data_IF_260118675905
#
_entry.id   IF_260118675905
#
_cell.length_a   1.000
_cell.length_b   1.000
_cell.length_c   1.000
_cell.angle_alpha   90.00
_cell.angle_beta   90.00
_cell.angle_gamma   90.00
#
_symmetry.space_group_name_H-M   'P 1'
#
loop_
_entity.id
_entity.type
_entity.pdbx_description
1 polymer ?
#
# COMPACT_ATOMS: atom_id res chain seq x y z
N UNK A 1 28.78 2.58 30.73
CA UNK A 1 27.73 1.72 30.56
C UNK A 1 26.65 1.98 30.47
N UNK A 2 25.66 2.87 31.21
CA UNK A 2 24.24 3.61 31.44
C UNK A 2 24.16 3.93 29.95
N UNK A 3 25.23 5.04 30.00
CA UNK A 3 24.42 5.75 28.60
C UNK A 3 24.83 5.35 26.84
N UNK A 4 25.81 4.44 26.97
CA UNK A 4 26.05 3.53 25.70
C UNK A 4 24.71 2.54 25.90
N UNK A 5 23.81 2.00 27.12
CA UNK A 5 22.96 1.39 27.00
C UNK A 5 21.91 2.05 26.37
N UNK A 6 21.89 3.23 26.67
CA UNK A 6 20.31 4.30 26.76
C UNK A 6 20.05 4.66 24.97
N UNK A 7 21.60 5.06 24.62
CA UNK A 7 21.66 5.33 23.16
C UNK A 7 21.56 4.23 22.37
N UNK A 8 21.47 3.14 22.53
CA UNK A 8 21.63 1.68 21.70
C UNK A 8 19.96 1.54 21.36
N UNK A 9 19.58 1.47 23.32
CA UNK A 9 18.42 0.93 23.41
C UNK A 9 17.25 2.55 22.62
N UNK A 10 17.79 3.70 22.48
CA UNK A 10 16.98 4.72 21.77
C UNK A 10 17.15 4.53 20.07
N UNK A 11 18.59 4.18 19.53
CA UNK A 11 18.47 3.92 18.48
C UNK A 11 17.62 2.62 18.23
N UNK A 12 17.54 1.63 18.65
CA UNK A 12 16.67 0.19 18.60
C UNK A 12 15.47 0.71 18.04
N UNK A 13 14.82 1.19 18.86
CA UNK A 13 13.58 2.17 19.23
C UNK A 13 13.04 2.70 17.49
N UNK A 14 14.00 3.85 17.55
CA UNK A 14 13.83 4.33 16.03
C UNK A 14 13.90 3.44 14.78
N UNK A 15 15.04 2.63 14.92
CA UNK A 15 14.95 1.45 13.82
C UNK A 15 13.60 0.48 13.51
N UNK A 16 12.96 -0.28 15.22
CA UNK A 16 12.11 -0.89 15.35
C UNK A 16 10.89 -0.16 14.81
N UNK A 17 10.89 0.98 15.15
CA UNK A 17 9.49 1.84 14.51
C UNK A 17 9.42 2.25 13.11
N UNK A 18 10.97 2.50 12.74
CA UNK A 18 10.51 2.67 11.14
C UNK A 18 10.18 1.34 10.36
N UNK A 19 10.87 0.63 11.23
CA UNK A 19 10.41 -0.68 10.04
C UNK A 19 9.47 -1.60 10.42
N UNK A 20 8.97 -1.51 11.12
CA UNK A 20 7.33 -1.57 11.80
C UNK A 20 6.63 -0.64 10.35
N UNK A 21 6.35 0.16 10.27
CA UNK A 21 5.38 1.35 9.17
C UNK A 21 5.99 1.49 7.73
N UNK A 22 6.97 -0.02 7.21
CA UNK A 22 7.84 0.25 6.39
C UNK A 22 6.99 -1.28 5.38
N UNK A 23 5.58 -1.43 5.46
CA UNK A 23 5.03 -2.73 4.85
C UNK A 23 3.32 -2.03 4.57
N UNK A 24 3.90 -0.77 4.15
CA UNK A 24 2.25 -0.08 3.08
C UNK A 24 1.57 -1.17 1.92
N UNK A 25 2.22 -1.79 1.52
CA UNK A 25 1.62 -2.91 0.35
C UNK A 25 0.58 -4.02 1.21
N UNK A 26 1.28 -4.66 2.33
CA UNK A 26 0.30 -5.86 3.06
C UNK A 26 -0.81 -5.09 3.61
N UNK A 27 -0.40 -3.74 4.22
CA UNK A 27 -1.97 -2.90 4.49
C UNK A 27 -2.46 -2.79 3.49
N UNK A 28 -2.27 -2.37 2.11
CA UNK A 28 -3.18 -1.80 1.13
C UNK A 28 -3.91 -2.93 0.54
N UNK A 29 -3.60 -4.23 0.60
CA UNK A 29 -4.00 -5.28 0.16
C UNK A 29 -5.07 -6.48 1.25
N UNK A 30 -4.58 -6.10 2.55
CA UNK A 30 -6.07 -6.38 3.53
C UNK A 30 -7.03 -5.17 3.53
N UNK A 31 -6.77 -3.69 3.61
CA UNK A 31 -7.47 -2.94 2.99
C UNK A 31 -8.91 -3.55 1.88
N UNK A 32 -8.15 -3.39 1.08
CA UNK A 32 -8.53 -3.93 -0.17
C UNK A 32 -9.78 -5.32 -0.02
N UNK A 33 -9.05 -6.00 0.42
CA UNK A 33 -9.87 -7.45 0.68
C UNK A 33 -11.14 -6.99 1.87
N UNK A 34 -11.23 -5.82 2.82
CA UNK A 34 -12.01 -5.89 3.67
C UNK A 34 -12.93 -4.87 2.99
N UNK A 35 -12.59 -4.00 2.14
CA UNK A 35 -13.91 -3.16 1.31
C UNK A 35 -14.64 -3.83 0.04
N UNK A 36 -14.09 -4.72 -0.66
CA UNK A 36 -14.86 -5.53 -1.37
C UNK A 36 -15.12 -6.68 -0.93
N UNK A 37 -16.04 -7.21 -0.40
CA UNK A 37 -16.84 -8.18 -0.18
C UNK A 37 -17.93 -9.02 -0.87
N UNK A 38 -17.74 -8.69 -2.33
CA UNK A 38 -18.81 -9.21 -3.53
C UNK A 38 -17.84 -10.46 -3.96
N UNK A 39 -19.15 -11.37 -4.72
CA UNK A 39 -18.76 -12.55 -4.98
C UNK A 39 -18.24 -12.77 -6.58
N UNK A 40 -18.00 -11.89 -7.09
CA UNK A 40 -17.76 -11.45 -8.49
C UNK A 40 -16.01 -11.21 -8.34
N UNK A 41 -15.35 -12.23 -9.80
CA UNK A 41 -14.16 -12.63 -9.76
C UNK A 41 -13.48 -11.19 -9.91
N UNK A 42 -12.67 -11.24 -9.02
CA UNK A 42 -11.43 -9.70 -8.83
C UNK A 42 -10.06 -10.14 -9.36
N UNK A 43 -10.13 -9.43 -10.83
CA UNK A 43 -8.26 -9.39 -10.95
C UNK A 43 -7.37 -8.23 -10.25
N UNK A 44 -6.60 -8.71 -8.81
CA UNK A 44 -5.67 -7.65 -8.87
C UNK A 44 -4.55 -7.58 -9.03
N UNK A 45 -3.98 -6.47 -9.67
CA UNK A 45 -2.07 -6.29 -9.83
C UNK A 45 -1.96 -5.75 -8.94
N UNK A 46 -0.74 -6.29 -8.41
CA UNK A 46 0.30 -5.55 -7.35
C UNK A 46 1.73 -5.67 -8.18
N UNK A 47 2.28 -4.48 -7.99
CA UNK A 47 2.97 -3.91 -8.72
C UNK A 47 4.66 -4.32 -7.96
N UNK A 48 5.86 -4.52 -8.86
CA UNK A 48 7.10 -4.95 -7.34
C UNK A 48 6.98 -4.06 -6.48
N UNK A 49 6.90 -2.49 -6.33
CA UNK A 49 7.23 -2.02 -4.95
C UNK A 49 6.09 -2.72 -3.82
N UNK A 50 4.23 -2.79 -4.05
CA UNK A 50 3.90 -3.33 -3.26
C UNK A 50 4.22 -4.66 -3.00
N UNK A 51 4.71 -5.10 -3.73
CA UNK A 51 5.02 -6.89 -3.57
C UNK A 51 6.04 -7.06 -2.42
N UNK A 52 7.37 -6.14 -2.67
CA UNK A 52 8.04 -5.87 -1.67
C UNK A 52 7.92 -4.72 -0.22
N UNK A 53 6.83 -4.54 -0.36
CA UNK A 53 6.36 -4.01 1.34
C UNK A 53 4.47 -4.51 1.89
N UNK A 54 5.45 -5.95 2.00
CA UNK A 54 4.62 -6.72 2.90
C UNK A 54 3.63 -7.42 1.97
N UNK A 55 3.42 -7.43 0.54
CA UNK A 55 2.46 -8.18 -0.41
C UNK A 55 2.85 -10.04 -0.49
N UNK A 56 2.67 -10.66 0.26
CA UNK A 56 2.78 -12.22 0.17
C UNK A 56 1.85 -13.56 0.21
N UNK A 57 2.01 -14.11 -0.35
CA UNK A 57 1.06 -15.46 -1.21
C UNK A 57 -0.04 -15.51 0.24
N UNK A 58 0.53 -15.46 1.58
CA UNK A 58 -0.07 -15.63 3.11
C UNK A 58 -1.10 -14.82 2.82
N UNK A 59 -1.28 -13.68 2.46
CA UNK A 59 -1.85 -12.32 2.31
C UNK A 59 -3.05 -12.25 0.89
N UNK A 60 -3.33 -13.59 0.19
CA UNK A 60 -4.01 -13.78 -0.64
C UNK A 60 -5.05 -14.64 -0.08
N UNK A 61 -6.34 -14.06 -0.69
CA UNK A 61 -7.72 -14.53 -0.17
C UNK A 61 -7.76 -15.61 -1.41
N UNK A 62 -8.47 -17.09 -1.62
CA UNK A 62 -8.96 -17.88 -2.46
C UNK A 62 -10.16 -16.84 -3.25
N UNK A 63 -10.76 -17.55 -3.79
CA UNK A 63 -12.26 -17.22 -4.87
C UNK A 63 -13.10 -16.42 -4.05
N UNK A 64 -12.95 -15.07 -4.54
CA UNK A 64 -13.26 -14.90 -5.75
C UNK A 64 -12.11 -14.14 -6.22
N UNK A 65 -11.07 -13.83 -5.43
CA UNK A 65 -9.61 -13.03 -5.92
C UNK A 65 -8.48 -13.88 -6.81
N UNK A 66 -7.71 -13.46 -7.41
CA UNK A 66 -6.92 -13.86 -8.12
C UNK A 66 -5.85 -12.30 -8.44
N UNK A 67 -4.78 -12.58 -8.08
CA UNK A 67 -3.48 -11.86 -8.33
C UNK A 67 -2.76 -11.77 -9.62
N UNK A 68 -2.32 -10.54 -10.46
CA UNK A 68 -1.05 -10.80 -10.91
C UNK A 68 -0.14 -10.00 -10.14
N UNK A 69 1.18 -10.31 -10.40
CA UNK A 69 2.71 -9.58 -9.72
C UNK A 69 3.54 -9.73 -11.06
N UNK A 70 3.14 -9.50 -12.16
CA UNK A 70 3.91 -9.45 -13.55
C UNK A 70 4.43 -7.86 -13.51
N UNK A 71 6.09 -7.77 -13.43
CA UNK A 71 6.69 -7.12 -12.98
C UNK A 71 6.65 -5.90 -15.06
N UNK A 72 7.26 -4.80 -14.67
CA UNK A 72 7.74 -3.60 -15.91
C UNK A 72 6.40 -3.77 -16.84
N UNK A 73 5.11 -3.38 -16.43
CA UNK A 73 3.97 -3.23 -16.64
C UNK A 73 4.08 -1.53 -17.19
N UNK A 74 4.22 -1.59 -18.81
CA UNK A 74 4.10 0.27 -18.94
C UNK A 74 2.93 0.88 -18.55
N UNK A 75 2.44 1.97 -17.64
CA UNK A 75 1.61 2.37 -16.89
C UNK A 75 0.29 2.84 -17.91
N UNK A 76 0.97 2.98 -19.62
CA UNK A 76 -0.37 3.39 -20.23
C UNK A 76 -0.90 1.75 -20.80
N UNK A 77 -0.27 0.94 -20.24
CA UNK A 77 -0.64 -0.52 -20.76
C UNK A 77 -1.96 -1.15 -19.62
N UNK A 78 -2.10 -0.73 -18.18
CA UNK A 78 -3.25 -0.60 -17.63
C UNK A 78 -4.26 -0.55 -18.06
N UNK A 79 -4.72 0.28 -18.67
CA UNK A 79 -6.06 1.07 -19.39
C UNK A 79 -6.05 -0.47 -20.58
N UNK A 80 -5.21 -1.31 -21.36
CA UNK A 80 -5.49 -2.08 -22.29
C UNK A 80 -6.06 -3.88 -21.11
N UNK A 81 -5.15 -4.25 -20.15
CA UNK A 81 -5.31 -5.21 -18.93
C UNK A 81 -6.38 -5.10 -18.71
N UNK A 82 -7.16 -6.16 -18.23
CA UNK A 82 -8.30 -6.53 -17.59
C UNK A 82 -8.26 -6.51 -16.10
N UNK A 83 -7.66 -5.76 -15.01
CA UNK A 83 -7.27 -5.50 -14.10
C UNK A 83 -8.80 -5.08 -13.38
N UNK A 84 -9.36 -5.82 -12.15
CA UNK A 84 -10.26 -5.04 -11.51
C UNK A 84 -9.49 -3.83 -10.44
N UNK A 85 -8.75 -4.51 -9.93
CA UNK A 85 -7.57 -3.43 -9.08
C UNK A 85 -6.07 -3.62 -9.35
N UNK A 86 -6.08 -2.48 -9.24
CA UNK A 86 -4.42 -1.94 -9.21
C UNK A 86 -4.07 -1.60 -7.96
N UNK A 87 -2.76 -2.21 -7.36
CA UNK A 87 -2.05 -1.62 -6.36
C UNK A 87 -0.80 -1.64 -6.70
N UNK A 88 -0.46 -0.24 -6.64
CA UNK A 88 0.65 0.64 -7.08
C UNK A 88 1.02 1.38 -6.53
N UNK A 89 2.72 1.73 -6.84
CA UNK A 89 3.20 2.99 -5.77
C UNK A 89 2.86 4.65 -7.00
N UNK A 90 2.41 4.40 -8.19
CA UNK A 90 1.74 5.48 -8.80
C UNK A 90 0.42 5.90 -8.29
N UNK A 91 0.42 7.28 -8.00
CA UNK A 91 -0.85 8.26 -7.06
C UNK A 91 -1.98 7.79 -8.43
N UNK A 92 -1.75 7.93 -10.02
CA UNK A 92 -2.81 8.48 -10.99
C UNK A 92 -2.20 7.54 -12.34
N UNK A 93 -3.24 6.43 -12.65
CA UNK A 93 -3.14 5.22 -13.67
C UNK A 93 -4.23 5.76 -14.66
N UNK A 94 -4.17 6.35 -16.11
CA UNK A 94 -5.00 6.40 -16.70
C UNK A 94 -6.02 4.98 -16.58
N UNK A 95 -7.33 5.41 -17.28
CA UNK A 95 -8.25 4.35 -16.62
C UNK A 95 -8.72 3.80 -15.20
N UNK A 96 -8.18 4.04 -14.45
CA UNK A 96 -8.30 3.51 -12.87
C UNK A 96 -8.57 5.17 -11.99
N UNK A 97 -9.79 4.76 -11.04
CA UNK A 97 -10.06 5.80 -10.42
C UNK A 97 -9.28 5.25 -8.75
N UNK A 98 -8.53 6.31 -7.95
CA UNK A 98 -7.62 6.10 -7.17
C UNK A 98 -8.49 6.16 -5.74
N UNK A 99 -8.92 4.83 -5.21
CA UNK A 99 -9.87 4.90 -4.04
C UNK A 99 -9.11 5.11 -2.70
N UNK A 100 -8.22 4.87 -2.31
CA UNK A 100 -7.48 4.60 -0.85
C UNK A 100 -5.90 4.75 -1.26
N UNK A 101 -4.85 5.85 -0.64
CA UNK A 101 -3.58 5.56 -0.34
C UNK A 101 -3.62 4.88 0.86
N UNK A 102 -2.50 4.38 1.22
CA UNK A 102 -1.74 3.42 2.29
C UNK A 102 -0.39 4.70 2.25
N UNK A 103 -0.56 4.83 3.82
CA UNK A 103 1.07 5.72 4.20
C UNK A 103 1.89 4.61 4.71
N UNK A 104 3.28 4.74 4.13
CA UNK A 104 4.41 4.00 4.89
C UNK A 104 5.72 4.77 5.32
N UNK A 105 6.17 4.24 5.92
CA UNK A 105 7.79 5.27 6.78
C UNK A 105 8.24 6.10 5.39
N UNK A 106 8.65 7.27 5.57
CA UNK A 106 9.36 7.93 4.40
C UNK A 106 10.91 8.46 5.09
N UNK A 107 10.56 8.69 6.17
CA UNK A 107 11.83 9.36 7.29
C UNK A 107 11.84 10.02 8.36
N UNK A 108 13.09 9.72 9.13
CA UNK A 108 13.04 10.21 10.24
C UNK A 108 13.39 11.87 10.39
N UNK A 109 12.07 12.73 11.11
CA UNK A 109 12.82 14.01 11.24
C UNK A 109 13.00 14.58 12.60
N UNK A 110 13.52 15.34 12.70
CA UNK A 110 14.20 16.17 13.94
C UNK A 110 13.55 17.37 14.11
N UNK A 111 12.89 17.43 15.20
CA UNK A 111 11.76 18.33 15.77
C UNK A 111 12.44 18.84 17.44
N UNK A 112 12.18 20.15 17.23
CA UNK A 112 12.68 20.78 18.49
C UNK A 112 11.55 20.22 19.79
N UNK A 113 10.88 19.19 19.86
CA UNK A 113 9.38 18.78 20.72
C UNK A 113 10.51 17.54 21.32
N UNK A 114 9.96 16.96 22.53
CA UNK A 114 10.30 15.85 23.11
C UNK A 114 9.19 15.01 22.69
N UNK A 115 9.67 13.54 22.11
CA UNK A 115 11.12 13.13 21.50
C UNK A 115 11.68 14.02 20.68
N UNK A 116 12.69 14.12 20.52
CA UNK A 116 12.97 15.03 19.40
C UNK A 116 13.07 14.43 17.93
N UNK A 117 12.33 13.12 17.78
CA UNK A 117 12.43 12.75 16.48
C UNK A 117 11.35 12.47 16.18
N UNK A 118 10.43 12.32 15.39
CA UNK A 118 9.46 12.12 14.39
C UNK A 118 9.51 11.38 13.13
N UNK A 119 8.71 10.36 13.08
CA UNK A 119 8.98 9.34 12.11
C UNK A 119 7.58 9.79 11.33
N UNK A 120 8.02 10.44 10.01
CA UNK A 120 7.31 11.01 9.31
C UNK A 120 7.20 9.73 7.82
N UNK A 121 5.40 9.69 8.02
CA UNK A 121 4.54 8.53 7.11
C UNK A 121 3.98 9.56 5.77
N UNK A 122 4.31 9.00 4.64
CA UNK A 122 3.93 9.76 3.43
C UNK A 122 2.79 8.50 3.06
N UNK A 123 2.22 8.79 2.05
CA UNK A 123 1.72 7.76 0.86
C UNK A 123 2.66 7.06 -0.03
N UNK A 124 2.39 5.65 -0.15
CA UNK A 124 3.58 5.20 -0.90
C UNK A 124 2.71 3.65 -1.51
N UNK A 125 1.87 3.42 -1.07
CA UNK A 125 0.58 2.77 -2.00
C UNK A 125 -0.45 3.15 -2.56
N UNK A 126 -1.40 3.14 -3.69
CA UNK A 126 -2.23 3.50 -4.40
C UNK A 126 -2.99 2.28 -4.42
N UNK A 127 -4.19 2.09 -4.24
CA UNK A 127 -5.40 0.83 -4.61
C UNK A 127 -6.09 1.94 -5.40
N UNK A 128 -6.18 1.33 -6.73
CA UNK A 128 -7.23 2.05 -7.85
C UNK A 128 -8.07 1.23 -8.03
N UNK A 129 -9.15 1.45 -8.63
CA UNK A 129 -10.31 0.81 -9.52
C UNK A 129 -10.74 1.00 -10.63
N UNK A 130 -10.93 0.00 -11.40
CA UNK A 130 -11.00 0.03 -13.01
C UNK A 130 -12.54 0.97 -13.06
N UNK A 131 -12.40 2.00 -14.05
CA UNK A 131 -13.23 3.03 -14.00
C UNK A 131 -14.57 2.52 -14.97
N UNK A 132 -14.26 1.36 -15.62
CA UNK A 132 -14.95 0.92 -16.36
C UNK A 132 -15.92 -0.41 -15.57
N UNK A 133 -15.91 -0.69 -14.73
CA UNK A 133 -16.48 -1.10 -13.71
C UNK A 133 -17.39 -0.81 -12.80
N UNK A 134 -18.83 -0.90 -12.96
CA UNK A 134 -19.73 0.17 -12.27
C UNK A 134 -20.19 -0.19 -11.24
N UNK A 135 -19.40 -1.50 -10.55
CA UNK A 135 -19.53 -1.83 -9.18
C UNK A 135 -18.71 -1.45 -7.91
N UNK A 136 -17.61 -1.27 -8.98
CA UNK A 136 -16.28 -0.42 -7.92
C UNK A 136 -16.48 1.40 -8.00
N UNK A 137 -17.43 1.72 -8.40
CA UNK A 137 -18.04 3.19 -8.58
C UNK A 137 -19.26 3.38 -7.87
N UNK A 138 -20.01 2.07 -7.27
CA UNK A 138 -20.82 1.92 -6.41
C UNK A 138 -20.28 2.34 -5.19
N UNK A 139 -19.53 1.89 -4.86
CA UNK A 139 -18.50 1.83 -3.44
C UNK A 139 -18.50 3.24 -2.97
N UNK A 140 -17.94 3.65 -1.80
CA UNK A 140 -18.15 4.52 -1.01
C UNK A 140 -16.35 4.76 -0.71
N UNK A 141 -15.61 5.43 -1.62
CA UNK A 141 -14.21 5.13 -1.34
C UNK A 141 -13.85 6.48 -0.64
N UNK A 142 -12.55 6.69 0.41
CA UNK A 142 -11.97 7.93 1.13
C UNK A 142 -11.46 8.47 0.35
N UNK A 143 -11.06 8.01 -1.61
CA UNK A 143 -10.41 8.84 -2.28
C UNK A 143 -8.78 8.77 -1.50
N UNK A 144 -7.66 9.36 -2.76
CA UNK A 144 -6.56 9.53 -2.26
C UNK A 144 -6.14 11.29 -2.33
N UNK A 145 -5.24 11.14 -1.22
CA UNK A 145 -5.22 12.90 -0.76
C UNK A 145 -4.35 13.27 -2.24
#
# INVERSE_FOLDING_TARGET
>A
MLGAFLVSLGYSTVTFMASYNNYPGGYALKALHEADSSVKEKMVHIDAFTAMSGVSRFCENEYPWRYSKEEEIPIEEFEKRNFTYLLNEHRSIGGYQCLFAVDGFSRVKLTPQIPPLSLVKEPKVFAHGNTRDPDILSLSWPGCP
#
